data_IF_747926083441
#
_entry.id   IF_747926083441
#
_cell.length_a   1.000
_cell.length_b   1.000
_cell.length_c   1.000
_cell.angle_alpha   90.00
_cell.angle_beta   90.00
_cell.angle_gamma   90.00
#
_symmetry.space_group_name_H-M   'P 1'
#
loop_
_entity.id
_entity.type
_entity.pdbx_description
1 polymer ?
#
# COMPACT_ATOMS: atom_id res chain seq x y z
N UNK A 1 -34.18 -4.23 -0.46
CA UNK A 1 -33.59 -4.98 0.38
C UNK A 1 -32.61 -4.25 1.62
N UNK A 2 -32.65 -5.13 2.77
CA UNK A 2 -31.93 -5.02 3.79
C UNK A 2 -30.20 -5.25 3.52
N UNK A 3 -29.73 -4.08 4.01
CA UNK A 3 -27.96 -4.34 4.04
C UNK A 3 -27.45 -5.62 5.05
N UNK A 4 -28.42 -5.84 6.08
CA UNK A 4 -27.58 -6.91 6.25
C UNK A 4 -28.10 -7.90 5.56
N UNK A 5 -28.81 -7.89 4.73
CA UNK A 5 -29.13 -9.53 3.63
C UNK A 5 -28.02 -9.33 2.50
N UNK A 6 -27.70 -8.26 2.09
CA UNK A 6 -26.27 -8.23 1.08
C UNK A 6 -25.02 -8.35 1.65
N UNK A 7 -24.85 -7.88 3.56
CA UNK A 7 -23.47 -8.52 3.91
C UNK A 7 -22.99 -9.82 3.85
N UNK A 8 -24.37 -10.75 4.15
CA UNK A 8 -24.50 -12.40 4.90
C UNK A 8 -23.81 -13.21 2.93
N UNK A 9 -24.96 -12.74 1.79
CA UNK A 9 -24.52 -12.49 0.88
C UNK A 9 -23.49 -12.61 0.22
N UNK A 10 -22.73 -10.91 0.71
CA UNK A 10 -21.20 -10.61 -0.31
C UNK A 10 -19.99 -11.62 0.54
N UNK A 11 -20.23 -11.63 2.01
CA UNK A 11 -19.16 -12.91 2.75
C UNK A 11 -19.23 -14.30 2.11
N UNK A 12 -20.55 -14.60 2.08
CA UNK A 12 -20.42 -16.40 1.29
C UNK A 12 -20.39 -16.56 -0.12
N UNK A 13 -20.54 -15.39 -0.82
CA UNK A 13 -19.50 -15.63 -2.70
C UNK A 13 -18.46 -15.34 -2.26
N UNK A 14 -17.77 -14.60 -1.58
CA UNK A 14 -15.95 -13.78 -1.38
C UNK A 14 -15.56 -15.27 -0.78
N UNK A 15 -16.19 -15.96 0.46
CA UNK A 15 -15.67 -16.91 1.33
C UNK A 15 -15.57 -18.11 -0.15
N UNK A 16 -16.43 -18.73 -1.06
CA UNK A 16 -16.80 -19.57 -1.98
C UNK A 16 -15.87 -19.06 -3.06
N UNK A 17 -15.16 -18.13 -3.60
CA UNK A 17 -15.08 -17.65 -5.10
C UNK A 17 -13.60 -17.34 -4.65
N UNK A 18 -13.20 -17.24 -3.28
CA UNK A 18 -11.58 -16.79 -2.79
C UNK A 18 -10.89 -16.73 -4.51
N UNK A 19 -10.50 -18.00 -4.79
CA UNK A 19 -9.74 -18.69 -5.59
C UNK A 19 -9.76 -18.25 -6.58
N UNK A 20 -10.83 -17.78 -7.12
CA UNK A 20 -10.96 -17.23 -8.73
C UNK A 20 -10.66 -15.56 -8.34
N UNK A 21 -11.26 -15.35 -7.11
CA UNK A 21 -10.69 -13.52 -7.22
C UNK A 21 -9.69 -13.30 -6.41
N UNK A 22 -8.37 -14.66 -6.28
CA UNK A 22 -7.38 -14.06 -5.88
C UNK A 22 -6.21 -14.21 -6.90
N UNK A 23 -6.97 -15.07 -7.86
CA UNK A 23 -5.79 -15.31 -9.44
C UNK A 23 -5.81 -13.89 -10.08
N UNK A 24 -4.99 -13.71 -10.61
CA UNK A 24 -4.68 -12.18 -11.63
C UNK A 24 -4.61 -12.34 -13.15
N UNK A 25 -5.30 -11.85 -13.87
CA UNK A 25 -5.48 -12.46 -14.90
C UNK A 25 -4.03 -11.78 -15.37
N UNK A 26 -3.60 -12.51 -16.89
CA UNK A 26 -1.90 -11.89 -17.14
C UNK A 26 -2.45 -11.01 -17.79
N UNK A 27 -1.83 -10.00 -18.21
CA UNK A 27 -1.81 -8.56 -19.15
C UNK A 27 -0.65 -8.48 -19.90
N UNK A 28 -0.20 -8.23 -21.34
CA UNK A 28 1.25 -8.18 -21.80
C UNK A 28 2.08 -7.21 -20.95
N UNK A 29 1.14 -6.42 -20.38
CA UNK A 29 2.16 -5.59 -19.16
C UNK A 29 2.57 -6.01 -18.18
N UNK A 30 1.75 -7.02 -17.38
CA UNK A 30 2.51 -8.00 -16.66
C UNK A 30 3.68 -9.17 -17.20
N UNK A 31 3.21 -9.25 -18.11
CA UNK A 31 4.15 -10.32 -18.88
C UNK A 31 5.52 -9.42 -18.82
N UNK A 32 5.20 -8.48 -19.42
CA UNK A 32 6.94 -7.34 -19.89
C UNK A 32 7.40 -7.03 -18.17
N UNK A 33 6.59 -7.03 -17.43
CA UNK A 33 7.29 -5.85 -16.39
C UNK A 33 7.20 -7.00 -15.00
N UNK A 34 6.21 -7.94 -15.06
CA UNK A 34 6.29 -8.76 -14.11
C UNK A 34 7.18 -10.28 -13.84
N UNK A 35 8.57 -10.14 -14.85
CA UNK A 35 8.66 -11.63 -15.54
C UNK A 35 7.80 -12.81 -15.71
N UNK A 36 6.99 -12.85 -16.48
CA UNK A 36 6.27 -13.14 -17.46
C UNK A 36 5.32 -14.10 -16.19
N UNK A 37 4.93 -12.80 -15.61
CA UNK A 37 3.98 -12.84 -14.03
C UNK A 37 3.99 -13.43 -12.99
N UNK A 38 5.98 -13.53 -12.87
CA UNK A 38 5.89 -14.43 -11.64
C UNK A 38 6.83 -13.36 -10.70
N UNK A 39 6.27 -12.15 -10.71
CA UNK A 39 6.15 -11.25 -9.23
C UNK A 39 5.23 -11.51 -8.69
N UNK A 40 5.61 -11.04 -7.69
CA UNK A 40 4.74 -11.64 -6.54
C UNK A 40 3.53 -10.91 -5.89
N UNK A 41 3.46 -9.68 -6.59
CA UNK A 41 2.09 -9.23 -6.76
C UNK A 41 1.09 -9.22 -7.98
N UNK A 42 1.81 -10.06 -8.99
CA UNK A 42 1.01 -9.87 -10.00
C UNK A 42 0.67 -11.47 -10.80
N UNK A 43 1.69 -12.72 -9.96
CA UNK A 43 1.53 -14.32 -10.25
C UNK A 43 -0.10 -14.66 -9.58
N UNK A 44 -0.49 -15.21 -11.13
CA UNK A 44 -1.23 -15.93 -10.87
C UNK A 44 -1.88 -16.96 -9.43
N UNK A 45 -2.95 -17.20 -9.01
CA UNK A 45 -2.88 -18.34 -7.91
C UNK A 45 -2.73 -19.62 -7.96
N UNK A 46 -1.15 -19.87 -7.42
CA UNK A 46 -0.73 -21.36 -7.28
C UNK A 46 -0.09 -21.95 -6.12
N UNK A 47 0.74 -22.87 -6.35
CA UNK A 47 1.37 -23.42 -5.47
C UNK A 47 3.02 -22.22 -5.35
N UNK A 48 3.09 -21.88 -6.53
CA UNK A 48 4.35 -20.66 -5.96
C UNK A 48 4.38 -19.49 -5.44
N UNK A 49 3.01 -19.21 -6.08
CA UNK A 49 2.33 -17.88 -5.28
C UNK A 49 2.33 -17.78 -3.58
N UNK A 50 1.74 -19.08 -3.38
CA UNK A 50 1.42 -19.26 -2.03
C UNK A 50 2.52 -19.68 -1.33
N UNK A 51 3.85 -20.03 -1.82
CA UNK A 51 5.10 -20.66 -1.31
C UNK A 51 5.89 -18.65 -1.56
N UNK A 52 5.87 -17.82 -2.57
CA UNK A 52 6.74 -16.76 -2.32
C UNK A 52 5.83 -16.08 -1.46
N UNK A 53 4.56 -16.22 -1.16
CA UNK A 53 3.80 -15.13 0.08
C UNK A 53 4.25 -15.63 1.48
N UNK A 54 4.00 -17.15 1.48
CA UNK A 54 4.80 -17.33 2.84
C UNK A 54 6.17 -16.77 3.24
N UNK A 55 7.12 -16.82 2.34
CA UNK A 55 8.57 -16.17 2.44
C UNK A 55 8.24 -14.75 2.80
N UNK A 56 7.48 -13.97 2.09
CA UNK A 56 7.23 -12.64 2.06
C UNK A 56 6.62 -12.22 3.68
N UNK A 57 5.95 -12.92 3.34
CA UNK A 57 5.04 -12.81 5.08
C UNK A 57 5.98 -13.22 6.56
N UNK A 58 7.03 -14.49 6.22
CA UNK A 58 7.87 -14.73 6.78
C UNK A 58 9.02 -13.74 7.85
N UNK A 59 9.70 -13.39 6.70
CA UNK A 59 11.02 -13.31 6.32
C UNK A 59 10.63 -11.38 5.87
N UNK A 60 9.69 -10.77 5.09
CA UNK A 60 9.97 -9.30 5.36
C UNK A 60 9.11 -8.68 5.77
N UNK A 61 7.43 -9.12 6.38
CA UNK A 61 6.67 -8.48 6.89
C UNK A 61 6.04 -9.18 8.11
N UNK A 62 7.52 -9.86 8.49
CA UNK A 62 6.65 -10.33 9.73
C UNK A 62 6.79 -9.65 11.29
N UNK A 63 6.20 -9.35 12.30
CA UNK A 63 6.05 -8.60 13.64
C UNK A 63 7.38 -8.13 13.97
N UNK A 64 8.52 -9.06 14.13
CA UNK A 64 9.86 -8.67 14.37
C UNK A 64 10.40 -7.87 13.37
N UNK A 65 10.34 -8.07 11.67
CA UNK A 65 10.70 -7.18 10.70
C UNK A 65 10.31 -5.66 10.79
N UNK A 66 8.50 -5.57 11.10
CA UNK A 66 8.18 -4.59 10.89
C UNK A 66 8.68 -3.67 12.07
N UNK A 67 9.12 -4.12 13.61
CA UNK A 67 9.31 -3.54 14.56
C UNK A 67 11.08 -2.77 14.50
N UNK A 68 11.58 -3.50 14.15
CA UNK A 68 13.08 -3.42 13.11
C UNK A 68 13.21 -2.36 12.93
N UNK A 69 11.98 -2.36 11.30
CA UNK A 69 11.71 -0.85 10.53
C UNK A 69 10.90 0.52 10.76
N UNK A 70 10.48 0.25 11.83
CA UNK A 70 10.09 0.75 12.86
C UNK A 70 10.73 2.02 13.14
N UNK A 71 11.79 2.77 12.81
CA UNK A 71 12.69 3.53 13.38
C UNK A 71 12.28 4.25 11.75
N UNK A 72 12.74 3.75 10.80
CA UNK A 72 12.80 4.16 8.77
C UNK A 72 11.18 5.28 9.03
N UNK A 73 10.10 4.25 9.28
CA UNK A 73 8.99 4.58 9.10
C UNK A 73 8.97 6.11 10.20
N UNK A 74 9.22 6.18 11.29
CA UNK A 74 9.10 7.04 12.37
C UNK A 74 9.79 8.67 11.80
N UNK A 75 11.15 8.24 11.31
CA UNK A 75 12.06 9.09 10.80
C UNK A 75 11.47 9.70 9.55
N UNK A 76 10.53 8.91 8.66
CA UNK A 76 10.35 9.62 7.29
C UNK A 76 9.10 10.66 7.88
N UNK A 77 7.79 10.00 8.56
CA UNK A 77 6.78 10.87 9.30
C UNK A 77 7.34 12.11 10.17
N UNK A 78 8.65 12.07 10.48
CA UNK A 78 9.40 13.14 11.43
C UNK A 78 9.92 14.07 10.34
N UNK A 79 10.44 13.84 9.34
CA UNK A 79 10.60 15.02 8.36
C UNK A 79 9.71 15.67 7.74
N UNK A 80 8.51 15.07 7.75
CA UNK A 80 7.18 15.12 6.87
C UNK A 80 6.16 16.08 7.33
N UNK A 81 6.72 15.88 9.09
CA UNK A 81 5.82 16.88 10.18
C UNK A 81 7.21 18.47 9.90
N UNK A 82 7.95 17.92 9.82
CA UNK A 82 9.10 18.87 10.03
C UNK A 82 9.26 19.84 8.94
N UNK A 83 8.71 19.63 7.49
CA UNK A 83 8.50 20.06 6.11
C UNK A 83 7.39 20.93 6.43
N UNK A 84 6.32 20.10 6.94
CA UNK A 84 5.00 21.10 6.74
C UNK A 84 5.00 21.87 7.85
N UNK A 85 5.93 21.85 8.74
CA UNK A 85 5.58 23.36 10.02
C UNK A 85 6.75 24.59 8.99
N UNK A 86 7.84 23.63 8.57
CA UNK A 86 8.47 24.87 8.12
C UNK A 86 7.50 25.56 6.81
N UNK A 87 7.28 24.81 6.15
CA UNK A 87 6.37 25.58 5.20
C UNK A 87 5.05 26.54 5.74
N UNK A 88 4.92 26.20 6.84
CA UNK A 88 3.47 26.79 7.61
C UNK A 88 4.06 28.26 8.19
N UNK A 89 5.23 28.24 9.12
CA UNK A 89 6.19 29.44 8.98
C UNK A 89 6.47 30.34 8.72
N UNK A 90 6.55 29.98 7.16
CA UNK A 90 7.32 30.65 6.12
C UNK A 90 5.89 31.50 5.61
N UNK A 91 4.80 31.04 5.45
CA UNK A 91 3.48 31.19 4.74
C UNK A 91 2.92 32.39 6.32
N UNK A 92 3.60 32.34 7.36
CA UNK A 92 3.05 33.22 8.66
C UNK A 92 3.87 34.18 8.56
N UNK A 93 4.54 34.42 8.06
CA UNK A 93 5.61 35.34 7.88
C UNK A 93 5.38 37.03 7.19
N UNK A 94 4.48 36.15 5.74
CA UNK A 94 4.27 36.73 4.78
C UNK A 94 2.99 37.25 4.54
N UNK A 95 2.05 37.06 5.74
CA UNK A 95 0.81 37.21 5.84
C UNK A 95 0.13 36.06 5.84
N UNK A 96 -1.14 36.12 6.95
CA UNK A 96 -1.99 34.87 7.18
C UNK A 96 -2.59 34.88 6.27
N UNK A 97 -1.95 34.20 5.18
CA UNK A 97 -2.84 32.87 4.20
C UNK A 97 -3.02 31.65 4.52
N UNK A 98 -4.19 31.12 4.62
CA UNK A 98 -3.87 29.67 4.86
C UNK A 98 -3.15 29.10 3.99
N UNK A 99 -2.11 28.25 4.23
CA UNK A 99 -1.52 27.22 3.54
C UNK A 99 -2.09 25.91 2.45
N UNK A 100 -1.90 26.56 1.33
CA UNK A 100 -2.66 25.90 0.35
C UNK A 100 -1.60 24.60 0.30
N UNK A 101 -1.65 23.37 0.46
CA UNK A 101 -0.98 22.09 0.10
C UNK A 101 -1.55 21.23 -0.49
N UNK A 102 -0.64 21.06 -2.05
CA UNK A 102 -1.14 20.00 -2.85
C UNK A 102 -0.55 19.09 -1.77
N UNK A 103 -1.45 17.35 -1.54
CA UNK A 103 -1.59 16.58 -0.91
C UNK A 103 -0.80 15.64 -1.77
N UNK A 104 -1.04 15.83 -3.34
CA UNK A 104 -0.35 15.10 -4.12
C UNK A 104 0.89 14.68 -4.51
N UNK A 105 1.36 16.06 -5.09
CA UNK A 105 2.92 16.75 -4.75
C UNK A 105 3.63 16.44 -3.81
N UNK A 106 3.05 16.45 -2.35
CA UNK A 106 3.47 15.98 -1.04
C UNK A 106 3.70 14.33 -0.51
N UNK A 107 2.78 13.64 -0.66
CA UNK A 107 2.75 12.58 -0.40
C UNK A 107 3.78 11.58 -1.88
N UNK A 108 3.69 12.40 -2.87
CA UNK A 108 4.96 11.91 -3.84
C UNK A 108 6.43 12.12 -3.08
N UNK A 109 6.32 13.25 -2.55
CA UNK A 109 7.97 13.79 -2.00
C UNK A 109 7.97 12.82 -0.89
N UNK A 110 7.24 12.40 -0.22
CA UNK A 110 7.42 11.62 1.22
C UNK A 110 7.47 10.25 1.41
N UNK A 111 7.66 9.32 -0.23
CA UNK A 111 6.98 8.07 -0.23
C UNK A 111 8.76 7.68 -0.93
N UNK A 112 9.67 8.98 -1.85
CA UNK A 112 10.43 9.06 -2.86
C UNK A 112 11.71 9.38 -2.61
N UNK A 113 11.63 9.55 -0.69
CA UNK A 113 13.19 9.75 -0.24
C UNK A 113 13.71 8.89 0.30
#
# INVERSE_FOLDING_TARGET
MDQSSVYSSTTSYLGTNLRVLASRPSSVAMEAMGYNCAMFGMAPYGSYWREVRKIAIVELLSVQRLELLKHVRISEINTCIKELYQAWTANSNNGKTPLSMDMQGWFRAGILD
#
